data_IF_558660970404
#
_entry.id   IF_558660970404
#
_cell.length_a   1.000
_cell.length_b   1.000
_cell.length_c   1.000
_cell.angle_alpha   90.00
_cell.angle_beta   90.00
_cell.angle_gamma   90.00
#
_symmetry.space_group_name_H-M   'P 1'
#
loop_
_entity.id
_entity.type
_entity.pdbx_description
1 polymer ?
#
# COMPACT_ATOMS: atom_id res chain seq x y z
N UNK A 1 6.26 8.15 -17.88
CA UNK A 1 5.70 8.91 -16.83
C UNK A 1 5.87 9.11 -15.51
N UNK A 2 5.62 10.05 -14.93
CA UNK A 2 5.85 10.38 -13.35
C UNK A 2 4.70 9.48 -12.39
N UNK A 3 5.57 8.55 -11.55
CA UNK A 3 4.21 7.95 -10.71
C UNK A 3 4.81 8.38 -9.19
N UNK A 4 4.02 8.21 -7.97
CA UNK A 4 3.81 8.47 -6.69
C UNK A 4 4.10 7.45 -5.86
N UNK A 5 4.87 7.21 -5.10
CA UNK A 5 4.76 6.16 -3.69
C UNK A 5 4.80 7.16 -2.15
N UNK A 6 2.95 7.39 -2.01
CA UNK A 6 2.82 8.23 -0.79
C UNK A 6 2.93 7.45 0.73
N UNK A 7 3.84 7.95 1.10
CA UNK A 7 4.15 7.36 2.88
C UNK A 7 2.93 7.83 3.34
N UNK A 8 1.57 7.69 4.04
CA UNK A 8 0.58 8.47 4.79
C UNK A 8 0.90 8.30 5.89
N UNK A 9 2.18 8.82 6.09
CA UNK A 9 2.67 9.07 7.65
C UNK A 9 4.33 9.92 7.72
N UNK A 10 4.40 10.32 8.73
CA UNK A 10 5.35 11.36 8.63
C UNK A 10 6.81 10.42 9.38
N UNK A 11 7.51 10.04 8.33
CA UNK A 11 8.82 9.01 8.31
C UNK A 11 10.25 9.84 8.77
N UNK A 12 10.40 11.50 8.23
CA UNK A 12 11.59 12.18 8.34
C UNK A 12 11.65 12.45 9.38
N UNK A 13 10.63 12.72 10.18
CA UNK A 13 10.73 13.02 11.84
C UNK A 13 11.45 11.86 13.03
N UNK A 14 11.65 11.30 12.60
CA UNK A 14 12.26 9.96 13.49
C UNK A 14 13.74 10.45 12.60
N UNK A 15 15.07 9.69 13.75
CA UNK A 15 16.12 9.89 13.02
C UNK A 15 15.89 8.50 11.82
N UNK A 16 17.07 8.79 10.97
CA UNK A 16 17.30 7.97 9.72
C UNK A 16 16.01 8.03 8.81
N UNK A 17 14.96 8.77 9.19
CA UNK A 17 13.98 8.69 8.48
C UNK A 17 14.50 9.45 6.96
N UNK A 18 15.20 10.27 6.54
CA UNK A 18 15.50 10.70 5.57
C UNK A 18 16.30 9.92 4.58
N UNK A 19 16.95 9.34 5.12
CA UNK A 19 17.71 8.22 4.59
C UNK A 19 16.83 6.88 4.31
N UNK A 20 15.68 6.80 4.78
CA UNK A 20 14.68 5.44 4.54
C UNK A 20 13.74 6.20 3.65
N UNK A 21 13.23 7.42 3.27
CA UNK A 21 12.79 8.02 2.34
C UNK A 21 13.24 7.63 1.13
N UNK A 22 14.79 8.42 1.35
CA UNK A 22 15.46 7.88 -0.09
C UNK A 22 15.59 6.88 -0.60
N UNK A 23 15.66 5.55 0.24
CA UNK A 23 16.03 4.39 0.08
C UNK A 23 14.81 3.64 -0.46
N UNK A 24 13.45 4.08 0.23
CA UNK A 24 12.22 3.57 -0.60
C UNK A 24 12.00 4.05 -2.08
N UNK A 25 12.36 5.68 -2.06
CA UNK A 25 12.48 6.09 -3.69
C UNK A 25 12.92 5.26 -4.23
N UNK A 26 14.23 4.54 -4.34
CA UNK A 26 14.91 4.16 -4.84
C UNK A 26 14.56 3.02 -5.05
N UNK A 27 14.11 2.03 -4.06
CA UNK A 27 13.34 0.51 -4.29
C UNK A 27 12.18 1.00 -5.49
N UNK A 28 11.50 1.12 -5.45
CA UNK A 28 10.21 1.72 -6.31
C UNK A 28 10.31 1.71 -7.47
N UNK A 29 11.86 3.26 -7.82
CA UNK A 29 11.71 2.89 -9.02
C UNK A 29 12.59 1.62 -9.67
N UNK A 30 13.64 1.08 -9.24
CA UNK A 30 14.03 0.19 -9.65
C UNK A 30 12.73 -1.35 -9.72
N UNK A 31 11.51 -1.56 -9.21
CA UNK A 31 10.52 -2.04 -9.30
C UNK A 31 9.54 -1.73 -10.73
N UNK A 32 9.72 -0.45 -11.10
CA UNK A 32 9.06 0.22 -11.99
C UNK A 32 9.87 0.59 -12.86
N UNK A 33 11.08 0.25 -13.07
CA UNK A 33 12.13 -0.11 -14.20
C UNK A 33 11.88 1.26 -15.13
N UNK A 34 12.49 1.07 -16.60
CA UNK A 34 12.56 2.03 -17.80
C UNK A 34 11.24 2.71 -17.88
N UNK A 35 11.13 3.79 -18.58
CA UNK A 35 10.07 4.40 -18.80
C UNK A 35 9.09 5.37 -17.91
N UNK A 36 9.41 4.67 -16.73
CA UNK A 36 8.97 5.20 -15.84
C UNK A 36 9.85 6.08 -14.47
N UNK A 37 9.23 7.20 -14.02
CA UNK A 37 10.41 7.98 -12.54
C UNK A 37 9.47 8.19 -11.79
N UNK A 38 9.55 7.35 -10.49
CA UNK A 38 9.36 7.52 -9.66
C UNK A 38 9.38 8.06 -8.02
N UNK A 39 8.75 8.90 -7.51
CA UNK A 39 9.05 9.79 -6.55
C UNK A 39 8.24 8.90 -5.46
N UNK A 40 8.92 9.33 -4.28
CA UNK A 40 8.47 9.46 -2.79
C UNK A 40 7.80 10.04 -1.68
N UNK A 41 6.35 10.50 -1.24
CA UNK A 41 6.46 11.64 -0.34
C UNK A 41 5.81 11.09 0.90
N UNK A 42 5.92 11.96 1.65
CA UNK A 42 5.41 11.46 2.65
C UNK A 42 4.34 12.57 3.59
N UNK A 43 3.13 12.28 4.23
CA UNK A 43 2.78 13.24 5.23
C UNK A 43 3.37 13.66 6.35
N UNK A 44 3.57 14.85 6.61
CA UNK A 44 4.01 15.67 7.62
C UNK A 44 2.81 15.91 8.53
N UNK A 45 3.30 15.71 9.86
CA UNK A 45 1.88 15.65 10.41
C UNK A 45 1.27 14.28 10.90
N UNK A 46 1.46 13.42 10.25
CA UNK A 46 0.80 12.35 9.97
C UNK A 46 1.51 11.08 11.21
N UNK A 47 1.07 10.09 11.84
CA UNK A 47 1.53 8.88 12.27
C UNK A 47 3.06 8.47 12.33
N UNK A 48 3.39 8.23 13.39
CA UNK A 48 4.84 7.73 13.12
C UNK A 48 5.05 6.43 12.17
N UNK A 49 3.95 5.78 12.71
CA UNK A 49 3.87 4.31 11.64
C UNK A 49 1.83 4.12 11.85
N UNK A 50 1.73 3.13 11.13
CA UNK A 50 0.21 2.76 11.14
C UNK A 50 -0.01 1.16 11.84
N UNK A 51 -0.79 1.33 13.06
CA UNK A 51 -0.47 -0.22 13.77
C UNK A 51 -1.87 0.09 14.38
N UNK A 52 -2.88 0.64 14.11
CA UNK A 52 -4.25 0.90 14.68
C UNK A 52 -5.24 0.88 13.68
N UNK A 53 -6.25 1.22 13.97
CA UNK A 53 -7.78 2.21 13.12
C UNK A 53 -7.21 3.61 13.83
N UNK A 54 -7.13 3.62 14.80
CA UNK A 54 -6.89 4.81 15.09
C UNK A 54 -5.63 6.03 14.19
N UNK A 55 -4.63 5.49 13.96
CA UNK A 55 -3.88 5.33 13.18
C UNK A 55 -4.10 5.72 11.67
N UNK A 56 -4.47 4.88 11.08
CA UNK A 56 -5.08 4.97 9.80
C UNK A 56 -5.84 5.72 9.76
N UNK A 57 -7.01 6.19 10.97
CA UNK A 57 -7.92 7.60 10.38
C UNK A 57 -7.51 8.47 10.71
N UNK A 58 -6.10 9.18 11.28
CA UNK A 58 -5.26 10.47 11.49
C UNK A 58 -4.28 10.30 9.92
N UNK A 59 -4.21 9.65 9.26
CA UNK A 59 -3.05 9.29 7.82
C UNK A 59 -4.16 9.82 7.10
N UNK A 60 -5.35 9.52 7.22
CA UNK A 60 -6.09 9.64 5.82
C UNK A 60 -6.44 11.43 5.09
N UNK A 61 -6.24 12.06 6.42
CA UNK A 61 -6.67 13.93 5.75
C UNK A 61 -5.56 14.41 4.69
N UNK A 62 -4.45 13.93 5.36
CA UNK A 62 -3.19 14.31 5.08
C UNK A 62 -2.90 13.41 3.79
N UNK A 63 -3.22 12.47 3.77
CA UNK A 63 -2.62 11.78 2.31
C UNK A 63 -3.26 12.34 1.00
N UNK A 64 -4.95 12.27 1.51
CA UNK A 64 -5.73 12.99 0.34
C UNK A 64 -5.16 14.64 -0.18
N UNK A 65 -4.72 15.26 0.90
CA UNK A 65 -4.16 16.36 0.29
C UNK A 65 -2.72 16.08 -0.30
N UNK A 66 -2.18 15.65 0.22
CA UNK A 66 -0.66 15.23 -1.23
C UNK A 66 -1.30 14.27 -2.27
N UNK A 67 -2.17 13.42 -2.46
CA UNK A 67 -2.93 13.07 -3.27
C UNK A 67 -3.10 14.23 -4.62
N UNK A 68 -4.18 15.02 -4.35
CA UNK A 68 -4.31 16.25 -4.85
C UNK A 68 -3.46 17.13 -5.45
N UNK A 69 -2.45 17.38 -4.57
CA UNK A 69 -1.16 18.16 -4.73
C UNK A 69 -0.33 17.48 -6.16
N UNK A 70 -0.50 15.87 -5.95
CA UNK A 70 0.09 15.35 -6.71
C UNK A 70 -0.31 15.51 -8.49
N UNK A 71 -1.70 15.21 -8.19
CA UNK A 71 -2.30 15.03 -9.41
C UNK A 71 -2.12 16.67 -10.52
N UNK A 72 -2.44 17.93 -9.24
CA UNK A 72 -1.99 19.05 -9.98
C UNK A 72 -0.33 19.55 -10.55
N UNK A 73 -0.15 17.97 -9.68
CA UNK A 73 1.95 18.63 -10.33
C UNK A 73 2.02 17.53 -11.41
N UNK A 74 0.87 16.86 -12.16
CA UNK A 74 1.27 16.06 -13.30
C UNK A 74 1.22 14.77 -12.80
N UNK A 75 2.03 14.25 -11.57
CA UNK A 75 1.71 12.94 -11.95
C UNK A 75 0.78 12.00 -12.20
N UNK A 76 1.21 10.99 -13.13
CA UNK A 76 0.42 9.62 -13.73
C UNK A 76 -0.66 9.16 -13.20
N UNK A 77 -0.29 9.14 -11.84
CA UNK A 77 -1.09 7.40 -11.06
C UNK A 77 0.14 7.52 -9.77
N UNK A 78 -0.50 7.29 -8.73
CA UNK A 78 0.21 7.23 -7.26
C UNK A 78 -0.56 5.81 -6.92
N UNK A 79 0.43 5.52 -5.51
CA UNK A 79 0.36 4.38 -4.74
C UNK A 79 0.57 4.70 -3.16
N UNK A 80 -1.01 4.35 -2.44
CA UNK A 80 -0.69 5.18 -1.13
C UNK A 80 -0.45 3.85 -0.27
N UNK A 81 0.99 3.98 0.41
CA UNK A 81 2.29 2.96 0.59
C UNK A 81 1.74 2.71 2.07
N UNK A 82 1.09 2.32 2.54
CA UNK A 82 0.50 1.57 3.19
C UNK A 82 -0.37 0.23 3.18
N UNK A 83 -0.23 -0.69 3.64
CA UNK A 83 -1.06 -1.98 3.32
C UNK A 83 -2.21 -2.06 3.37
N UNK A 84 -2.57 -1.63 4.27
CA UNK A 84 -4.36 -1.62 5.36
C UNK A 84 -4.94 -0.66 3.86
N UNK A 85 -4.56 0.30 3.17
CA UNK A 85 -5.26 0.86 2.05
C UNK A 85 -6.06 1.80 2.35
N UNK A 86 -6.01 3.18 3.86
CA UNK A 86 -6.36 3.85 4.34
C UNK A 86 -6.87 5.13 3.45
N UNK A 87 -8.30 5.37 3.59
CA UNK A 87 -8.87 5.92 2.60
C UNK A 87 -8.68 5.97 1.20
N UNK A 88 -8.33 4.72 0.68
CA UNK A 88 -8.72 4.36 -0.91
C UNK A 88 -9.83 5.00 -1.66
N UNK A 89 -10.87 4.53 -0.93
CA UNK A 89 -12.17 5.20 -1.70
C UNK A 89 -12.30 6.26 -1.86
N UNK A 90 -12.19 7.40 -0.21
CA UNK A 90 -11.96 8.92 -0.89
C UNK A 90 -10.78 9.52 -1.45
N UNK A 91 -9.49 8.87 -1.37
CA UNK A 91 -8.75 8.95 -2.14
C UNK A 91 -8.97 9.02 -3.81
N UNK A 92 -10.00 8.09 -3.91
CA UNK A 92 -10.15 7.98 -5.91
C UNK A 92 -11.39 8.74 -5.62
N UNK A 93 -12.36 9.59 -4.72
CA UNK A 93 -13.30 10.42 -5.20
C UNK A 93 -12.19 11.69 -5.36
N UNK A 94 -11.39 12.13 -5.28
CA UNK A 94 -10.68 13.31 -4.82
C UNK A 94 -9.57 13.29 -6.27
N UNK A 95 -9.68 12.49 -6.38
CA UNK A 95 -8.09 12.60 -7.67
C UNK A 95 -8.71 11.73 -8.83
N UNK A 96 -8.34 12.04 -10.18
CA UNK A 96 -8.78 11.16 -11.49
C UNK A 96 -7.55 10.22 -11.47
N UNK A 97 -6.63 10.37 -11.46
CA UNK A 97 -5.30 9.84 -11.31
C UNK A 97 -5.69 8.33 -10.93
N UNK A 98 -4.98 7.37 -11.06
CA UNK A 98 -5.29 5.86 -10.94
C UNK A 98 -4.60 6.09 -9.38
N UNK A 99 -5.33 5.78 -8.22
CA UNK A 99 -4.11 5.59 -6.96
C UNK A 99 -4.85 3.84 -6.19
N UNK A 100 -3.45 3.35 -6.27
CA UNK A 100 -3.59 1.58 -5.47
C UNK A 100 -3.42 1.82 -4.75
N UNK A 101 -3.71 1.02 -4.08
CA UNK A 101 -4.41 0.00 -2.50
C UNK A 101 -2.78 -1.02 -2.86
N UNK A 102 -1.35 -1.07 -1.52
CA UNK A 102 -1.01 -2.12 -1.75
C UNK A 102 -1.56 -3.36 -1.47
N UNK A 103 -2.09 -3.35 -0.41
CA UNK A 103 -3.33 -4.66 0.22
C UNK A 103 -4.50 -4.86 -0.83
N UNK A 104 -5.32 -4.21 -1.90
CA UNK A 104 -5.91 -4.88 -2.44
C UNK A 104 -5.35 -5.49 -3.58
N UNK A 105 -3.92 -4.52 -4.34
CA UNK A 105 -2.84 -4.99 -5.24
C UNK A 105 -2.72 -6.16 -5.10
N UNK A 106 -2.00 -6.68 -3.91
CA UNK A 106 -1.66 -8.07 -3.54
C UNK A 106 -2.51 -9.21 -3.61
N UNK A 107 -3.88 -8.94 -2.93
CA UNK A 107 -4.99 -9.54 -2.27
C UNK A 107 -5.71 -10.05 -4.09
N UNK A 108 -5.78 -9.16 -4.96
CA UNK A 108 -6.01 -9.67 -6.47
C UNK A 108 -5.22 -10.81 -6.95
N UNK A 109 -4.19 -9.53 -6.80
CA UNK A 109 -2.93 -10.92 -6.75
C UNK A 109 -2.73 -11.84 -6.77
N UNK A 110 -2.45 -12.54 -5.37
CA UNK A 110 -2.78 -13.39 -4.62
C UNK A 110 -4.24 -14.57 -5.28
N UNK A 111 -5.13 -13.98 -5.14
CA UNK A 111 -6.53 -14.51 -5.86
C UNK A 111 -6.41 -15.36 -7.61
N UNK A 112 -5.33 -14.44 -8.10
CA UNK A 112 -5.30 -14.71 -9.24
C UNK A 112 -3.95 -16.61 -9.20
N UNK A 113 -3.42 -16.21 -8.58
CA UNK A 113 -2.08 -17.70 -8.18
C UNK A 113 -2.83 -18.70 -7.81
N UNK A 114 -3.74 -18.74 -6.64
CA UNK A 114 -4.06 -19.71 -5.75
C UNK A 114 -5.32 -20.02 -5.42
N UNK A 115 -5.45 -21.03 -5.07
CA UNK A 115 -7.22 -20.62 -3.89
C UNK A 115 -7.26 -20.15 -3.14
N UNK A 116 -6.42 -20.03 -2.10
CA UNK A 116 -6.25 -19.63 -1.14
C UNK A 116 -5.03 -18.93 -0.63
N UNK A 117 -4.86 -17.66 0.26
CA UNK A 117 -3.85 -16.96 0.54
C UNK A 117 -4.26 -16.69 2.06
N UNK A 118 -3.13 -16.43 2.33
CA UNK A 118 -2.09 -15.76 3.88
C UNK A 118 -1.68 -14.47 4.24
N UNK A 119 -2.15 -13.29 4.97
CA UNK A 119 -1.64 -12.80 5.17
C UNK A 119 -0.21 -12.50 6.54
N UNK A 120 0.95 -12.62 6.00
CA UNK A 120 1.84 -11.90 7.51
C UNK A 120 1.99 -11.19 7.60
N UNK A 121 1.60 -10.05 8.75
CA UNK A 121 1.27 -9.22 9.25
C UNK A 121 2.43 -8.83 10.66
N UNK A 122 2.54 -7.18 11.02
CA UNK A 122 3.57 -7.44 12.21
C UNK A 122 2.81 -7.24 13.51
N UNK A 123 1.71 -6.87 13.80
CA UNK A 123 0.91 -7.01 15.05
C UNK A 123 -0.49 -7.83 15.20
N UNK A 124 -0.84 -8.24 16.20
CA UNK A 124 -2.35 -9.10 15.96
C UNK A 124 -4.05 -8.10 15.76
N UNK A 125 -2.99 -6.70 16.44
CA UNK A 125 -4.10 -5.48 16.32
C UNK A 125 -4.43 -5.13 14.75
N UNK A 126 -4.03 -5.81 14.09
CA UNK A 126 -4.24 -5.19 12.37
C UNK A 126 -5.04 -6.55 11.61
N UNK A 127 -5.29 -7.66 12.61
CA UNK A 127 -6.06 -8.82 11.75
C UNK A 127 -7.29 -8.45 11.08
N UNK A 128 -7.99 -7.86 12.04
CA UNK A 128 -9.21 -7.49 11.92
C UNK A 128 -9.64 -6.69 10.77
N UNK A 129 -8.58 -5.77 10.86
CA UNK A 129 -8.43 -4.65 9.54
C UNK A 129 -7.72 -4.95 7.83
N UNK A 130 -7.12 -6.32 8.03
CA UNK A 130 -7.02 -6.61 6.90
C UNK A 130 -8.09 -7.80 6.42
N UNK A 131 -8.87 -8.18 7.57
CA UNK A 131 -9.26 -9.92 7.22
C UNK A 131 -11.15 -8.37 6.71
N UNK A 132 -11.43 -7.49 7.01
CA UNK A 132 -11.65 -6.46 6.81
C UNK A 132 -12.02 -5.44 5.23
N UNK A 133 -10.20 -5.47 5.31
CA UNK A 133 -9.79 -5.28 3.88
C UNK A 133 -10.09 -6.39 2.54
N UNK A 134 -9.88 -7.48 2.94
CA UNK A 134 -10.27 -8.46 1.88
C UNK A 134 -11.80 -8.87 1.92
N UNK A 135 -12.74 -8.48 2.65
CA UNK A 135 -14.04 -8.03 2.34
C UNK A 135 -14.45 -6.99 1.10
N UNK A 136 -14.02 -5.67 1.85
CA UNK A 136 -13.98 -4.92 0.80
C UNK A 136 -13.30 -5.15 -0.22
N UNK A 137 -12.26 -5.70 -0.66
CA UNK A 137 -11.70 -5.88 -2.16
C UNK A 137 -12.51 -7.45 -2.58
N UNK A 138 -13.38 -8.19 -2.18
CA UNK A 138 -14.47 -9.00 -2.57
C UNK A 138 -13.83 -10.23 -2.64
N UNK A 139 -12.76 -10.31 -1.68
CA UNK A 139 -11.58 -11.94 -1.63
C UNK A 139 -11.63 -12.45 -0.55
N UNK A 140 -12.52 -12.37 0.27
CA UNK A 140 -12.46 -12.83 1.89
C UNK A 140 -12.68 -14.29 1.72
N UNK A 141 -13.23 -15.06 0.71
CA UNK A 141 -13.12 -16.42 0.90
C UNK A 141 -12.08 -17.11 0.55
N UNK A 142 -11.40 -16.37 -0.25
CA UNK A 142 -9.51 -16.85 -0.59
C UNK A 142 -8.89 -16.60 0.63
N UNK A 143 -9.15 -15.49 1.81
CA UNK A 143 -8.25 -15.39 2.29
C UNK A 143 -8.36 -16.71 3.77
N UNK A 144 -7.15 -17.72 3.71
CA UNK A 144 -7.03 -18.28 4.55
C UNK A 144 -7.06 -18.28 6.08
N UNK A 145 -5.85 -17.03 6.58
CA UNK A 145 -5.69 -16.53 7.50
C UNK A 145 -5.10 -15.20 7.19
N UNK A 146 -4.53 -14.05 8.43
CA UNK A 146 -3.73 -13.45 8.92
C UNK A 146 -3.30 -13.69 10.60
N UNK A 147 -1.86 -13.53 9.62
CA UNK A 147 -0.64 -14.31 10.59
C UNK A 147 -0.05 -12.99 11.12
N UNK A 148 0.64 -12.61 12.61
CA UNK A 148 1.33 -11.43 12.80
C UNK A 148 2.82 -12.15 13.35
N UNK A 149 3.99 -11.09 13.03
CA UNK A 149 5.11 -11.79 13.92
C UNK A 149 5.34 -11.36 15.32
N UNK A 150 4.49 -10.52 15.35
CA UNK A 150 4.95 -9.63 16.84
C UNK A 150 6.10 -8.66 17.29
N UNK A 151 6.35 -8.09 16.04
CA UNK A 151 6.82 -7.10 15.94
C UNK A 151 6.32 -6.04 15.29
N UNK A 152 6.82 -4.64 16.41
CA UNK A 152 6.61 -3.38 15.63
C UNK A 152 6.90 -3.01 14.77
N UNK A 153 6.25 -1.75 13.57
CA UNK A 153 7.02 -1.61 12.26
C UNK A 153 7.98 -0.62 12.87
N UNK A 154 8.25 0.30 13.65
CA UNK A 154 9.26 1.00 14.29
C UNK A 154 10.57 -0.14 14.56
N UNK A 155 10.54 -1.16 14.87
CA UNK A 155 11.19 -2.16 15.46
C UNK A 155 11.82 -3.43 14.22
N UNK A 156 10.93 -3.32 13.11
CA UNK A 156 11.41 -4.33 11.91
C UNK A 156 13.19 -4.25 11.63
N UNK A 157 13.28 -2.86 11.35
CA UNK A 157 14.90 -2.96 11.42
C UNK A 157 16.08 -3.26 12.42
N UNK A 158 15.58 -3.19 13.47
CA UNK A 158 16.65 -3.85 14.64
C UNK A 158 17.36 -4.75 14.56
N UNK A 159 16.27 -5.68 14.27
CA UNK A 159 16.93 -7.31 14.32
C UNK A 159 16.52 -7.63 12.63
N UNK A 160 17.17 -7.57 11.70
CA UNK A 160 16.31 -7.95 10.29
C UNK A 160 16.46 -9.57 10.16
N UNK A 161 17.45 -9.86 10.82
CA UNK A 161 17.03 -11.42 10.52
C UNK A 161 16.28 -12.08 11.57
N UNK A 162 16.00 -12.02 12.45
CA UNK A 162 14.90 -12.12 13.75
C UNK A 162 13.88 -11.91 12.85
N UNK A 163 13.26 -10.60 12.78
CA UNK A 163 12.36 -10.66 11.49
C UNK A 163 12.08 -11.30 10.36
N UNK A 164 12.86 -11.84 9.59
CA UNK A 164 13.00 -12.72 8.50
C UNK A 164 12.60 -13.92 9.36
N UNK A 165 13.26 -14.55 10.21
CA UNK A 165 13.31 -15.51 10.56
C UNK A 165 11.57 -15.55 10.98
N UNK A 166 10.79 -14.96 11.74
CA UNK A 166 9.62 -14.87 12.41
C UNK A 166 8.92 -15.12 10.99
N UNK A 167 8.66 -13.91 9.93
CA UNK A 167 8.49 -14.10 9.16
C UNK A 167 8.37 -16.11 8.28
N UNK A 168 9.26 -16.14 8.13
CA UNK A 168 9.03 -17.67 7.27
C UNK A 168 7.82 -18.17 7.98
N UNK A 169 8.57 -18.09 9.75
CA UNK A 169 8.20 -19.46 10.52
C UNK A 169 6.18 -19.29 10.91
N UNK A 170 5.97 -17.95 10.42
CA UNK A 170 4.57 -17.60 10.05
C UNK A 170 3.95 -18.12 8.85
N UNK A 171 4.64 -18.05 7.84
CA UNK A 171 4.37 -18.40 6.35
C UNK A 171 4.90 -20.17 5.95
N UNK A 172 5.22 -20.63 7.26
CA UNK A 172 5.15 -21.92 6.88
C UNK A 172 3.81 -22.67 7.93
N UNK A 173 3.55 -21.93 8.84
CA UNK A 173 1.99 -22.11 9.31
C UNK A 173 1.08 -21.94 8.76
N UNK A 174 1.40 -20.51 8.07
CA UNK A 174 -0.24 -20.09 7.04
C UNK A 174 0.35 -21.39 5.81
N UNK A 175 0.83 -21.51 5.51
CA UNK A 175 0.91 -22.94 4.51
C UNK A 175 0.24 -24.26 5.02
N UNK A 176 1.25 -24.69 6.27
CA UNK A 176 0.61 -26.07 6.45
C UNK A 176 -0.31 -26.59 7.63
N UNK A 177 -1.00 -25.46 8.43
CA UNK A 177 -2.31 -25.64 9.30
C UNK A 177 -3.57 -24.89 8.53
N UNK A 178 -2.87 -23.48 7.82
CA UNK A 178 -4.08 -22.61 7.42
C UNK A 178 -4.42 -23.34 5.60
N UNK A 179 -3.31 -24.19 5.05
CA UNK A 179 -3.40 -24.55 3.87
C UNK A 179 -3.62 -23.27 2.69
N UNK A 180 -2.63 -22.13 2.82
CA UNK A 180 -2.27 -21.34 2.08
C UNK A 180 -1.39 -21.64 0.97
N UNK A 181 -2.25 -21.34 -0.28
CA UNK A 181 -1.43 -21.65 -1.60
C UNK A 181 -0.39 -20.67 -1.66
N UNK A 182 -0.81 -19.11 -1.48
CA UNK A 182 0.20 -18.08 -1.75
C UNK A 182 0.32 -17.22 -0.11
N UNK A 183 1.64 -16.68 0.12
CA UNK A 183 1.84 -15.76 1.24
C UNK A 183 2.15 -14.57 0.86
N UNK A 184 1.28 -12.97 1.52
CA UNK A 184 1.19 -11.88 1.21
C UNK A 184 2.26 -11.30 2.22
N UNK A 185 3.43 -10.35 1.91
CA UNK A 185 3.78 -9.35 3.05
C UNK A 185 2.85 -8.70 3.51
N UNK A 186 2.29 -8.80 4.20
CA UNK A 186 1.14 -7.74 5.34
C UNK A 186 1.31 -6.47 5.47
N UNK A 187 2.84 -5.80 4.94
CA UNK A 187 3.50 -4.49 5.67
C UNK A 187 4.42 -4.16 5.11
N UNK A 188 4.08 -2.61 4.40
CA UNK A 188 5.44 -2.09 3.14
C UNK A 188 6.68 -2.22 3.71
N UNK A 189 6.72 -2.09 5.22
CA UNK A 189 8.15 -2.10 6.34
C UNK A 189 9.02 -3.35 5.86
N UNK A 190 8.15 -4.16 5.96
CA UNK A 190 8.91 -5.82 5.86
C UNK A 190 8.92 -5.97 4.19
N UNK A 191 7.78 -5.55 3.66
CA UNK A 191 8.33 -5.81 2.14
C UNK A 191 9.51 -4.78 1.84
N UNK A 192 9.78 -3.75 2.27
CA UNK A 192 11.13 -2.94 1.81
C UNK A 192 12.39 -3.61 2.29
N UNK A 193 12.47 -4.78 2.79
CA UNK A 193 13.65 -5.08 3.05
C UNK A 193 14.03 -6.38 1.83
N UNK A 194 12.66 -6.41 0.92
CA UNK A 194 13.20 -7.42 -0.44
C UNK A 194 13.36 -8.74 -0.55
N UNK A 195 13.11 -9.47 0.81
CA UNK A 195 13.06 -10.88 1.23
C UNK A 195 12.29 -12.30 0.48
N UNK A 196 11.17 -11.53 -0.13
CA UNK A 196 10.28 -12.04 -1.07
C UNK A 196 10.47 -13.44 -1.45
N UNK A 197 11.49 -13.18 -2.23
CA UNK A 197 12.23 -14.35 -3.37
C UNK A 197 13.02 -15.59 -2.43
N UNK A 198 13.65 -14.97 -1.48
CA UNK A 198 14.21 -15.89 -0.39
C UNK A 198 13.18 -16.53 0.69
N UNK A 199 11.85 -15.90 1.02
CA UNK A 199 11.04 -16.66 1.64
C UNK A 199 10.42 -17.86 1.14
N UNK A 200 10.00 -17.39 -0.22
CA UNK A 200 9.31 -18.55 -1.45
C UNK A 200 10.09 -19.47 -1.66
N UNK A 201 11.57 -19.42 -1.31
CA UNK A 201 12.66 -20.70 -1.81
C UNK A 201 12.19 -21.51 -0.75
N UNK A 202 11.97 -21.07 0.74
CA UNK A 202 12.38 -21.64 1.50
C UNK A 202 10.38 -22.36 1.86
N UNK A 203 9.42 -21.53 1.80
CA UNK A 203 8.15 -21.85 1.87
C UNK A 203 7.74 -22.76 1.04
N UNK A 204 8.46 -22.82 -0.44
CA UNK A 204 7.65 -23.50 -1.57
C UNK A 204 6.94 -22.97 -2.61
N UNK A 205 6.40 -22.58 -1.98
CA UNK A 205 5.17 -21.20 -2.41
C UNK A 205 5.24 -20.11 -2.69
N UNK A 206 4.36 -19.42 -3.67
CA UNK A 206 4.69 -18.01 -3.78
C UNK A 206 4.29 -16.67 -3.04
N UNK A 207 5.31 -15.79 -2.87
CA UNK A 207 5.15 -15.12 -1.76
C UNK A 207 5.17 -13.48 -2.41
N UNK A 208 4.10 -12.88 -2.11
CA UNK A 208 3.52 -11.42 -2.90
C UNK A 208 4.80 -10.39 -2.29
N UNK A 209 5.35 -9.47 -2.55
CA UNK A 209 6.00 -8.25 -2.83
C UNK A 209 4.54 -7.41 -2.50
N UNK A 210 3.64 -6.55 -1.94
CA UNK A 210 2.97 -5.35 -1.89
C UNK A 210 3.82 -4.25 -2.65
N UNK A 211 4.54 -4.03 -2.25
CA UNK A 211 5.57 -3.18 -2.78
C UNK A 211 5.64 -3.15 -4.64
N UNK A 212 6.07 -4.18 -5.20
CA UNK A 212 5.80 -5.05 -6.40
C UNK A 212 4.78 -4.93 -6.78
N UNK A 213 3.71 -5.44 -6.09
CA UNK A 213 2.35 -5.50 -6.44
C UNK A 213 1.96 -4.40 -6.70
N UNK A 214 1.67 -3.22 -6.50
CA UNK A 214 1.20 -2.20 -5.90
C UNK A 214 2.18 -1.20 -6.89
N UNK A 215 2.87 -1.00 -7.60
CA UNK A 215 3.76 -0.43 -8.37
C UNK A 215 2.89 -0.89 -10.03
N UNK A 216 3.41 -2.38 -10.04
CA UNK A 216 2.56 -3.30 -11.54
C UNK A 216 1.46 -2.62 -12.21
N UNK A 217 0.69 -2.71 -10.86
CA UNK A 217 -0.70 -2.50 -10.72
C UNK A 217 -1.14 -0.99 -11.48
N UNK A 218 -0.63 -0.24 -10.61
CA UNK A 218 -0.52 1.55 -10.63
C UNK A 218 0.21 1.55 -12.40
N UNK A 219 1.11 1.19 -12.63
CA UNK A 219 1.79 1.15 -14.19
C UNK A 219 0.98 0.26 -14.99
N UNK A 220 0.04 -0.64 -14.83
CA UNK A 220 -1.11 -1.24 -15.87
C UNK A 220 -2.22 -0.26 -16.04
N UNK A 221 -2.71 0.58 -15.29
CA UNK A 221 -3.53 0.90 -14.94
C UNK A 221 -3.08 2.44 -15.84
N UNK A 222 -2.04 2.89 -15.68
CA UNK A 222 -1.39 4.08 -16.37
C UNK A 222 -1.29 3.48 -18.13
N UNK A 223 -0.99 2.25 -18.05
CA UNK A 223 -0.20 2.13 -19.82
C UNK A 223 -1.53 1.77 -20.35
N UNK A 224 -2.45 1.24 -19.81
CA UNK A 224 -3.92 0.91 -20.29
C UNK A 224 -4.80 2.42 -20.29
N UNK A 225 -4.52 3.19 -19.75
CA UNK A 225 -5.34 4.73 -19.79
C UNK A 225 -6.32 4.20 -18.93
N UNK A 226 -6.56 3.44 -18.14
CA UNK A 226 -7.82 3.05 -17.26
C UNK A 226 -7.62 4.12 -16.16
N UNK A 227 -8.90 4.64 -15.59
CA UNK A 227 -9.35 5.07 -14.40
C UNK A 227 -10.16 4.76 -13.54
N UNK A 228 -9.72 5.06 -12.52
CA UNK A 228 -10.93 4.94 -11.44
C UNK A 228 -12.65 5.06 -12.08
N UNK A 229 -13.31 4.69 -11.39
CA UNK A 229 -14.96 4.51 -12.43
C UNK A 229 -15.58 5.88 -11.57
N UNK A 230 -16.01 7.15 -11.99
CA UNK A 230 -16.99 8.13 -11.78
C UNK A 230 -18.01 8.16 -11.07
N UNK A 231 -18.69 6.89 -11.61
CA UNK A 231 -19.75 6.16 -11.13
C UNK A 231 -19.93 5.60 -10.11
N UNK A 232 -18.64 4.82 -9.07
CA UNK A 232 -18.15 3.97 -8.22
C UNK A 232 -18.00 5.12 -7.41
N UNK A 233 -16.96 6.23 -7.77
CA UNK A 233 -16.00 7.08 -6.89
C UNK A 233 -16.59 8.65 -7.30
N UNK A 234 -17.50 8.81 -6.83
CA UNK A 234 -18.25 10.75 -7.19
C UNK A 234 -17.36 11.26 -6.19
N UNK A 235 -17.35 12.45 -7.28
CA UNK A 235 -16.84 14.00 -6.69
C UNK A 235 -17.68 14.40 -5.63
N UNK A 236 -17.34 14.50 -4.39
CA UNK A 236 -18.26 15.10 -3.26
C UNK A 236 -19.07 16.04 -3.59
N UNK A 237 -20.57 16.11 -3.51
CA UNK A 237 -20.75 17.61 -4.20
C UNK A 237 -20.46 18.66 -3.67
N UNK A 238 -20.61 18.98 -2.64
CA UNK A 238 -19.85 20.17 -1.70
C UNK A 238 -18.74 20.53 -2.35
N UNK A 239 -17.42 19.84 -2.57
CA UNK A 239 -16.13 19.89 -2.88
C UNK A 239 -16.27 20.68 -4.65
N UNK A 240 -17.54 19.54 -5.71
CA UNK A 240 -17.33 20.12 -7.17
C UNK A 240 -18.16 21.23 -7.20
N UNK A 241 -18.40 21.87 -6.33
CA UNK A 241 -19.30 23.60 -5.98
C UNK A 241 -18.23 24.29 -5.59
N UNK A 242 -17.21 24.11 -5.00
CA UNK A 242 -16.07 24.82 -4.35
C UNK A 242 -14.91 24.83 -5.68
N UNK A 243 -14.54 23.65 -6.86
CA UNK A 243 -13.95 23.51 -7.79
C UNK A 243 -14.21 24.80 -8.90
N UNK A 244 -15.79 24.18 -9.17
CA UNK A 244 -16.35 25.08 -10.03
C UNK A 244 -16.39 26.49 -9.67
N UNK A 245 -16.47 27.09 -8.69
CA UNK A 245 -15.93 28.81 -8.02
C UNK A 245 -14.94 29.22 -8.06
N UNK A 246 -14.10 28.05 -8.11
CA UNK A 246 -12.68 28.62 -8.02
C UNK A 246 -11.71 29.30 -9.10
N UNK A 247 -12.86 28.52 -10.73
CA UNK A 247 -12.40 28.63 -12.06
C UNK A 247 -13.05 29.77 -12.77
N UNK A 248 -14.08 30.08 -12.03
CA UNK A 248 -14.61 31.83 -12.31
C UNK A 248 -14.66 33.23 -11.77
N UNK A 249 -12.95 32.88 -10.86
CA UNK A 249 -12.26 34.62 -10.70
C UNK A 249 -11.38 34.74 -11.02
N UNK A 250 -10.55 34.30 -12.16
CA UNK A 250 -9.98 34.50 -12.85
C UNK A 250 -9.89 35.41 -14.33
N UNK A 251 -11.08 35.83 -14.38
CA UNK A 251 -11.39 36.72 -15.60
C UNK A 251 -12.18 37.79 -15.16
N UNK A 252 -11.84 39.15 -14.25
CA UNK A 252 -11.55 40.40 -14.79
C UNK A 252 -10.56 41.34 -14.80
#
# INVERSE_FOLDING_TARGET
MQGLYLIPGWMTRREGGTAELARRRAAVQRVAGQGWTMDAWEVVGGPASIESAYEEYQSVPGAIDRLVEAERTGFAGAILGCFGDPGIEAAREMVSMPVVGPGEASMLLAASLGHRFSIVTVLDSLNFLLERLAWQVGVERKLASVRSIGIPVLELGREPEETFTRMVREGEFARDQDRADVVIMGCMSMAFQDRQTDMAKILGIPVINPVHAAVKMMQALCDLGLRHSRRAYPVPPKLAQQVAGAGSRGSH
#
